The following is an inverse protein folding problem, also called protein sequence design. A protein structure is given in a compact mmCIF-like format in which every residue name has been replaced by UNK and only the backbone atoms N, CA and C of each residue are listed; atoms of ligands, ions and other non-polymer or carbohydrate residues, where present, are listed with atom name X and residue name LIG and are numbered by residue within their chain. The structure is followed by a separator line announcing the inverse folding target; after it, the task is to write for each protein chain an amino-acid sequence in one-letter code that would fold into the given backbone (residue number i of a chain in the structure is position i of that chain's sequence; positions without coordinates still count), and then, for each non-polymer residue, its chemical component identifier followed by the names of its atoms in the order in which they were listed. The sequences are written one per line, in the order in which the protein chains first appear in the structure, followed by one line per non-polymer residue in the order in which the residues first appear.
data_IF_260827744213
#
_entry.id   IF_260827744213
#
_cell.length_a   1.000
_cell.length_b   1.000
_cell.length_c   1.000
_cell.angle_alpha   90.00
_cell.angle_beta   90.00
_cell.angle_gamma   90.00
#
_symmetry.space_group_name_H-M   'P 1'
#
loop_
_entity.id
_entity.type
_entity.pdbx_description
1 polymer ?
#
# COMPACT_ATOMS: atom_id res chain seq x y z
N UNK A 1 16.52 4.18 -5.98
CA UNK A 1 15.18 3.85 -6.40
C UNK A 1 14.55 2.77 -6.32
N UNK A 2 13.53 2.15 -6.18
CA UNK A 2 12.80 0.98 -6.63
C UNK A 2 12.11 1.39 -7.74
N UNK A 3 12.19 0.37 -9.06
CA UNK A 3 10.96 0.30 -9.80
C UNK A 3 9.95 0.05 -9.29
N UNK A 4 8.79 0.85 -9.51
CA UNK A 4 7.45 0.59 -9.22
C UNK A 4 6.24 -0.48 -10.30
N UNK A 5 6.26 -1.22 -9.92
CA UNK A 5 4.69 -2.09 -10.69
C UNK A 5 3.50 -2.06 -9.75
N UNK A 6 2.53 -1.76 -11.05
CA UNK A 6 1.05 -1.76 -9.84
C UNK A 6 0.35 -3.39 -10.20
N UNK A 7 -0.45 -3.65 -9.52
CA UNK A 7 -0.96 -4.74 -9.94
C UNK A 7 -2.02 -4.69 -10.38
N UNK A 8 -3.02 -5.42 -11.23
CA UNK A 8 -4.41 -4.74 -11.63
C UNK A 8 -5.33 -4.39 -10.60
N UNK A 9 -5.32 -5.55 -9.34
CA UNK A 9 -6.27 -4.93 -8.20
C UNK A 9 -6.00 -3.45 -7.51
N UNK A 10 -4.92 -2.91 -7.47
CA UNK A 10 -4.63 -1.89 -7.22
C UNK A 10 -4.79 -0.74 -7.94
N UNK A 11 -4.74 -0.74 -9.77
CA UNK A 11 -5.08 0.13 -10.39
C UNK A 11 -6.87 0.36 -9.91
N UNK A 12 -7.33 -0.83 -9.73
CA UNK A 12 -8.67 -0.82 -9.98
C UNK A 12 -9.12 -0.16 -8.65
N UNK A 13 -8.39 -0.15 -7.47
CA UNK A 13 -8.63 0.27 -6.21
C UNK A 13 -8.29 1.81 -6.23
N UNK A 14 -7.22 1.91 -6.78
CA UNK A 14 -6.80 3.53 -6.64
C UNK A 14 -7.45 4.37 -7.48
N UNK A 15 -8.32 4.29 -8.51
CA UNK A 15 -9.48 4.88 -9.35
C UNK A 15 -10.58 5.08 -8.30
N UNK A 16 -11.10 3.81 -8.12
CA UNK A 16 -12.43 3.72 -7.13
C UNK A 16 -12.40 4.74 -5.80
N UNK A 17 -10.95 4.90 -4.92
CA UNK A 17 -10.92 5.60 -4.23
C UNK A 17 -10.71 7.12 -4.65
N UNK A 18 -10.42 7.31 -5.81
CA UNK A 18 -10.04 8.63 -6.57
C UNK A 18 -11.55 8.91 -6.46
N UNK A 19 -12.38 8.26 -6.99
CA UNK A 19 -13.60 8.67 -7.75
C UNK A 19 -14.61 8.92 -6.46
N UNK A 20 -14.42 8.27 -5.25
CA UNK A 20 -15.12 8.58 -4.07
C UNK A 20 -14.68 9.98 -3.31
N UNK A 21 -13.41 9.95 -3.85
CA UNK A 21 -13.24 11.39 -3.41
C UNK A 21 -12.15 11.42 -1.95
N UNK A 22 -11.62 10.60 -1.81
CA UNK A 22 -10.25 10.51 -0.94
C UNK A 22 -9.51 11.02 -1.62
N UNK A 23 -8.74 11.64 -0.69
CA UNK A 23 -8.02 12.11 -0.20
C UNK A 23 -6.24 11.60 -1.06
N UNK A 24 -6.25 11.68 -2.35
CA UNK A 24 -5.43 10.45 -2.95
C UNK A 24 -3.79 11.07 -2.66
N UNK A 25 -3.57 12.00 -2.34
CA UNK A 25 -2.31 13.20 -2.57
C UNK A 25 -1.54 12.05 -1.25
N UNK A 26 -2.33 11.77 -0.09
CA UNK A 26 -1.85 10.75 1.44
C UNK A 26 -1.05 9.78 0.70
N UNK A 27 -2.02 9.16 -0.48
CA UNK A 27 -1.42 8.05 -0.87
C UNK A 27 -0.20 7.86 -1.38
N UNK A 28 -0.20 8.80 -2.69
CA UNK A 28 1.01 8.86 -3.37
C UNK A 28 2.06 9.42 -2.95
N UNK A 29 1.92 10.17 -1.55
CA UNK A 29 2.98 10.76 -0.57
C UNK A 29 3.83 9.40 0.07
N UNK A 30 2.97 7.98 0.06
CA UNK A 30 3.34 7.25 0.73
C UNK A 30 4.10 6.29 -0.04
N UNK A 31 3.72 6.32 -1.53
CA UNK A 31 4.45 5.43 -2.57
C UNK A 31 5.65 6.27 -2.75
N UNK A 32 5.74 7.29 -2.86
CA UNK A 32 6.69 8.20 -2.91
C UNK A 32 7.95 8.17 -2.01
N UNK A 33 7.48 8.08 -0.80
CA UNK A 33 8.51 7.63 0.28
C UNK A 33 9.08 5.98 0.05
N UNK A 34 8.54 5.30 0.05
CA UNK A 34 8.71 3.67 -0.37
C UNK A 34 9.34 3.78 -1.68
N UNK A 35 9.28 4.19 -2.82
CA UNK A 35 9.86 4.14 -3.97
C UNK A 35 11.37 4.71 -4.06
N UNK A 36 11.74 5.63 -2.85
CA UNK A 36 12.99 6.33 -2.95
C UNK A 36 13.69 5.37 -1.78
N UNK A 37 12.89 4.22 -1.37
CA UNK A 37 13.60 3.37 -0.40
C UNK A 37 13.80 4.36 1.05
N UNK A 38 12.80 5.04 1.39
CA UNK A 38 13.24 5.54 2.87
C UNK A 38 12.11 4.65 3.73
N UNK A 39 13.00 4.09 5.01
CA UNK A 39 11.91 3.65 5.84
C UNK A 39 10.62 4.72 5.94
N UNK A 40 9.23 4.32 6.22
CA UNK A 40 8.40 5.28 6.22
C UNK A 40 8.25 5.34 7.90
N UNK A 41 7.68 6.62 8.50
CA UNK A 41 7.44 7.07 9.38
C UNK A 41 6.86 6.12 10.38
N UNK A 42 6.64 6.30 12.04
CA UNK A 42 6.21 5.06 12.64
C UNK A 42 4.43 5.35 12.63
N UNK A 43 4.45 6.47 12.51
CA UNK A 43 3.03 6.64 12.16
C UNK A 43 2.03 5.63 10.98
N UNK A 44 2.80 5.64 10.02
CA UNK A 44 2.18 4.23 9.01
C UNK A 44 2.21 3.12 9.39
N UNK A 45 2.88 2.46 10.61
CA UNK A 45 2.91 1.30 11.14
C UNK A 45 3.25 0.05 10.43
N UNK A 46 4.26 0.68 9.40
CA UNK A 46 4.49 -0.45 8.45
C UNK A 46 4.93 -2.10 8.90
N UNK A 47 4.20 -3.26 8.39
CA UNK A 47 5.17 -4.29 9.34
C UNK A 47 4.99 -5.30 7.48
N UNK A 48 5.95 -6.05 8.35
CA UNK A 48 5.89 -7.71 7.12
C UNK A 48 4.41 -8.70 7.76
N UNK A 49 3.60 -9.38 6.96
CA UNK A 49 2.61 -10.03 7.18
C UNK A 49 2.99 -11.28 7.26
N UNK A 50 2.58 -12.00 7.80
CA UNK A 50 2.34 -13.34 8.55
C UNK A 50 1.49 -14.33 7.40
N UNK A 51 1.36 -16.01 7.40
CA UNK A 51 0.75 -16.75 6.97
C UNK A 51 -0.04 -16.40 5.21
N UNK A 52 -0.77 -16.13 4.73
CA UNK A 52 -1.31 -15.83 3.50
C UNK A 52 0.00 -15.28 2.57
N UNK A 53 -0.06 -13.97 3.30
CA UNK A 53 0.66 -12.72 2.84
C UNK A 53 2.18 -12.63 3.37
N UNK A 54 2.63 -13.84 3.58
CA UNK A 54 3.98 -13.77 4.04
C UNK A 54 5.25 -12.85 3.31
N UNK A 55 5.75 -12.18 3.31
CA UNK A 55 6.52 -11.11 3.07
C UNK A 55 5.84 -10.01 2.19
N UNK A 56 4.67 -10.00 2.24
CA UNK A 56 4.30 -9.15 1.70
C UNK A 56 4.35 -7.93 3.04
N UNK A 57 4.40 -6.45 2.87
CA UNK A 57 4.05 -5.36 3.92
C UNK A 57 2.56 -4.70 3.69
N UNK A 58 2.09 -4.40 4.91
CA UNK A 58 1.19 -3.57 5.00
C UNK A 58 1.18 -2.44 5.86
N UNK A 59 0.69 -1.35 5.64
CA UNK A 59 1.24 -0.15 5.57
C UNK A 59 -0.18 0.88 5.93
N UNK A 60 -0.11 1.60 6.68
CA UNK A 60 -1.60 3.12 7.32
C UNK A 60 -1.15 3.85 6.89
N UNK A 61 -1.93 4.23 5.72
CA UNK A 61 -2.23 5.81 5.09
C UNK A 61 -2.36 6.42 5.91
N UNK A 62 -3.86 5.98 6.51
CA UNK A 62 -4.70 6.03 7.59
C UNK A 62 -5.15 4.93 8.46
N UNK A 63 -5.89 5.18 9.43
CA UNK A 63 -5.92 4.03 10.44
C UNK A 63 -6.50 3.15 9.88
N UNK A 64 -7.78 3.56 8.83
CA UNK A 64 -8.45 2.15 7.99
C UNK A 64 -8.46 2.32 6.81
N UNK A 65 -7.18 3.14 6.30
CA UNK A 65 -6.91 3.28 4.74
C UNK A 65 -5.61 2.31 4.90
N UNK A 66 -5.39 1.07 4.22
CA UNK A 66 -4.42 0.41 4.06
C UNK A 66 -4.01 0.34 2.55
N UNK A 67 -2.31 -0.37 2.83
CA UNK A 67 -1.85 -0.28 1.97
C UNK A 67 -0.92 -1.74 1.36
N UNK A 68 -1.12 -2.57 0.59
CA UNK A 68 -0.24 -3.80 0.46
C UNK A 68 0.81 -3.97 -0.54
N UNK A 69 2.40 -3.87 0.06
CA UNK A 69 2.97 -4.20 -1.45
C UNK A 69 3.99 -4.96 -0.59
N UNK A 70 5.05 -5.49 -1.84
CA UNK A 70 6.41 -6.30 -1.98
C UNK A 70 7.30 -5.90 -1.99
N UNK A 71 8.35 -5.94 -1.49
CA UNK A 71 9.67 -5.48 -2.34
C UNK A 71 11.01 -6.21 -2.81
N UNK A 72 10.92 -6.99 -3.71
CA UNK A 72 11.75 -8.27 -4.49
C UNK A 72 12.47 -7.17 -5.56
N UNK A 73 13.99 -7.53 -5.92
CA UNK A 73 14.64 -7.10 -6.66
C UNK A 73 15.09 -6.08 -7.34
N UNK A 74 14.43 -5.00 -6.26
CA UNK A 74 14.84 -3.75 -6.43
C UNK A 74 13.51 -3.55 -7.34
N UNK A 75 12.60 -4.12 -7.58
CA UNK A 75 11.47 -3.68 -7.35
C UNK A 75 10.12 -3.77 -6.43
N UNK A 76 9.41 -2.35 -6.11
CA UNK A 76 8.35 -1.90 -5.33
C UNK A 76 7.13 -2.64 -6.34
N UNK A 77 6.28 -3.26 -5.81
CA UNK A 77 4.84 -3.64 -6.62
C UNK A 77 3.91 -3.26 -5.68
N UNK A 78 2.96 -2.51 -6.19
CA UNK A 78 2.03 -2.14 -5.22
C UNK A 78 0.74 -3.21 -5.42
N UNK A 79 0.04 -3.75 -4.40
CA UNK A 79 -0.64 -5.08 -4.75
C UNK A 79 -2.14 -4.59 -4.26
N UNK A 80 -2.34 -4.21 -3.26
CA UNK A 80 -3.58 -3.42 -3.31
C UNK A 80 -3.73 -2.48 -2.03
N UNK A 81 -4.83 -1.64 -2.39
CA UNK A 81 -5.12 -0.69 -1.51
C UNK A 81 -6.55 -0.50 -1.13
N UNK A 82 -7.18 -0.32 -0.26
CA UNK A 82 -8.65 -0.58 0.73
C UNK A 82 -8.46 0.45 1.68
N UNK A 83 -9.92 0.62 1.91
CA UNK A 83 -10.57 1.03 3.35
C UNK A 83 -11.39 0.28 3.74
N UNK A 84 -11.22 0.23 5.20
CA UNK A 84 -11.95 -0.62 5.96
C UNK A 84 -10.98 -1.52 7.32
N UNK A 85 -11.65 -2.21 7.67
CA UNK A 85 -10.92 -2.92 8.67
C UNK A 85 -9.95 -4.05 7.85
N UNK A 86 -9.24 -4.61 8.35
CA UNK A 86 -8.53 -5.95 7.96
C UNK A 86 -9.12 -7.06 7.56
N UNK A 87 -10.42 -7.27 8.08
CA UNK A 87 -11.56 -8.03 7.47
C UNK A 87 -11.98 -7.95 6.36
N UNK A 88 -12.17 -6.62 5.73
CA UNK A 88 -13.03 -6.09 4.86
C UNK A 88 -11.43 -6.09 3.62
N UNK A 89 -10.16 -6.20 4.06
CA UNK A 89 -9.18 -6.65 3.07
C UNK A 89 -8.80 -7.61 2.94
N UNK A 90 -8.42 -8.57 4.07
CA UNK A 90 -8.18 -9.88 3.89
C UNK A 90 -9.47 -11.13 3.74
N UNK A 91 -10.42 -10.37 3.46
CA UNK A 91 -11.73 -11.62 3.05
C UNK A 91 -11.48 -12.79 1.85
#
# INVERSE_FOLDING_TARGET
MYTVKFTSAFKKNYKLMKKRGMDISLLDDVIEELRRGKELDGKYKDHVLKGEYAGFHECHVKPDWLLLYLIENNILTLTLVNTGSHGDLFK
#
